data_IF_500134512663
#
_entry.id   IF_500134512663
#
_cell.length_a   1.000
_cell.length_b   1.000
_cell.length_c   1.000
_cell.angle_alpha   90.00
_cell.angle_beta   90.00
_cell.angle_gamma   90.00
#
_symmetry.space_group_name_H-M   'P 1'
#
loop_
_entity.id
_entity.type
_entity.pdbx_description
1 polymer ?
#
# COMPACT_ATOMS: atom_id res chain seq x y z
N UNK A 1 -36.84 14.60 -2.52
CA UNK A 1 -36.72 13.50 -3.27
C UNK A 1 -37.10 13.08 -4.76
N UNK A 2 -37.87 13.59 -5.39
CA UNK A 2 -38.48 13.65 -6.55
C UNK A 2 -37.97 14.39 -7.49
N UNK A 3 -37.28 15.30 -7.36
CA UNK A 3 -37.14 16.44 -7.98
C UNK A 3 -35.98 16.30 -8.84
N UNK A 4 -34.73 15.33 -7.57
CA UNK A 4 -33.67 14.81 -7.82
C UNK A 4 -33.77 13.79 -8.83
N UNK A 5 -34.21 13.04 -9.08
CA UNK A 5 -34.71 12.23 -10.53
C UNK A 5 -34.67 12.87 -11.61
N UNK A 6 -36.00 14.06 -11.32
CA UNK A 6 -36.22 14.48 -12.75
C UNK A 6 -35.26 15.47 -13.38
N UNK A 7 -34.35 15.94 -12.49
CA UNK A 7 -33.07 16.52 -13.25
C UNK A 7 -32.14 15.88 -13.61
N UNK A 8 -31.64 14.83 -12.53
CA UNK A 8 -30.90 13.14 -13.56
C UNK A 8 -31.48 13.11 -15.00
N UNK A 9 -32.66 12.89 -15.26
CA UNK A 9 -33.01 12.34 -16.19
C UNK A 9 -32.69 13.27 -17.41
N UNK A 10 -32.33 14.64 -17.39
CA UNK A 10 -32.05 16.03 -18.53
C UNK A 10 -30.67 15.41 -19.21
N UNK A 11 -29.69 15.28 -18.17
CA UNK A 11 -28.56 15.16 -18.56
C UNK A 11 -27.89 13.68 -17.52
N UNK A 12 -28.85 12.06 -17.97
CA UNK A 12 -27.94 11.39 -17.65
C UNK A 12 -26.49 10.69 -18.27
N UNK A 13 -26.17 10.94 -19.12
CA UNK A 13 -25.07 11.15 -19.52
C UNK A 13 -23.86 11.09 -18.70
N UNK A 14 -24.06 12.26 -18.21
CA UNK A 14 -23.08 12.93 -17.42
C UNK A 14 -22.98 12.46 -15.95
N UNK A 15 -24.54 12.29 -15.37
CA UNK A 15 -24.43 11.47 -14.27
C UNK A 15 -23.67 10.16 -14.22
N UNK A 16 -24.42 9.09 -15.19
CA UNK A 16 -23.51 8.03 -15.57
C UNK A 16 -22.00 8.06 -15.26
N UNK A 17 -21.24 8.71 -16.41
CA UNK A 17 -19.40 9.30 -15.79
C UNK A 17 -19.60 9.36 -15.05
N UNK A 18 -19.88 10.27 -14.04
CA UNK A 18 -19.60 10.84 -13.23
C UNK A 18 -19.78 9.48 -12.04
N UNK A 19 -20.82 8.99 -11.74
CA UNK A 19 -20.95 7.61 -11.01
C UNK A 19 -20.06 6.55 -11.69
N UNK A 20 -19.74 5.97 -12.89
CA UNK A 20 -18.81 5.14 -13.15
C UNK A 20 -17.17 5.53 -12.59
N UNK A 21 -16.70 6.92 -12.52
CA UNK A 21 -15.72 7.61 -12.12
C UNK A 21 -15.81 7.18 -10.68
N UNK A 22 -16.81 7.65 -10.24
CA UNK A 22 -16.53 7.48 -8.23
C UNK A 22 -16.79 5.81 -7.64
N UNK A 23 -17.46 4.73 -9.00
CA UNK A 23 -16.96 3.70 -8.58
C UNK A 23 -15.14 2.96 -8.78
N UNK A 24 -15.10 3.43 -9.92
CA UNK A 24 -13.80 3.43 -10.02
C UNK A 24 -12.85 4.19 -9.02
N UNK A 25 -12.93 5.26 -8.31
CA UNK A 25 -11.88 5.75 -7.34
C UNK A 25 -12.17 4.69 -6.52
N UNK A 26 -13.53 4.50 -6.11
CA UNK A 26 -13.54 3.39 -5.02
C UNK A 26 -13.06 1.66 -5.07
N UNK A 27 -13.17 0.93 -6.06
CA UNK A 27 -12.78 0.00 -6.17
C UNK A 27 -10.91 0.14 -6.12
N UNK A 28 -10.58 -0.07 -5.40
CA UNK A 28 -9.05 -0.59 -5.73
C UNK A 28 -8.51 -1.65 -6.64
N UNK A 29 -9.18 -1.07 -7.98
CA UNK A 29 -8.96 -1.83 -9.02
C UNK A 29 -7.35 -1.43 -9.92
N UNK A 30 -6.74 -2.82 -9.46
CA UNK A 30 -5.44 -2.62 -9.91
C UNK A 30 -5.16 -2.41 -11.12
N UNK A 31 -4.75 -1.73 -11.65
CA UNK A 31 -4.36 -1.04 -13.25
C UNK A 31 -3.68 -2.01 -13.99
N UNK A 32 -3.90 -3.11 -14.66
CA UNK A 32 -3.32 -3.49 -15.53
C UNK A 32 -1.49 -3.13 -16.00
N UNK A 33 -0.49 -3.88 -16.19
CA UNK A 33 0.68 -3.23 -15.95
C UNK A 33 0.76 -2.31 -17.48
N UNK A 34 0.17 -2.73 -18.58
CA UNK A 34 0.63 -2.44 -19.68
C UNK A 34 -0.08 -0.51 -20.06
N UNK A 35 -1.05 -0.42 -19.06
CA UNK A 35 -1.88 1.19 -18.99
C UNK A 35 -1.24 1.64 -17.84
N UNK A 36 -0.72 0.99 -16.72
CA UNK A 36 0.32 1.26 -15.76
C UNK A 36 1.77 2.48 -16.38
N UNK A 37 2.58 1.06 -17.03
CA UNK A 37 3.55 1.54 -17.58
C UNK A 37 3.61 2.73 -18.45
N UNK A 38 2.58 3.28 -19.45
CA UNK A 38 1.81 4.07 -20.54
C UNK A 38 1.88 5.22 -19.33
N UNK A 39 1.15 5.34 -18.37
CA UNK A 39 0.16 6.13 -17.63
C UNK A 39 1.45 6.97 -16.61
N UNK A 40 2.45 5.84 -16.58
CA UNK A 40 3.82 6.60 -15.29
C UNK A 40 4.82 7.29 -16.46
N UNK A 41 4.88 7.20 -17.33
CA UNK A 41 5.62 8.44 -18.38
C UNK A 41 5.38 9.63 -17.97
N UNK A 42 6.19 10.67 -17.88
CA UNK A 42 5.57 12.22 -18.20
C UNK A 42 4.94 12.44 -18.64
N UNK A 43 4.79 12.46 -20.18
CA UNK A 43 3.99 12.25 -20.84
C UNK A 43 2.98 11.62 -20.80
N UNK A 44 2.57 10.42 -20.46
CA UNK A 44 1.61 9.97 -19.83
C UNK A 44 0.55 10.70 -19.01
N UNK A 45 1.35 10.74 -17.62
CA UNK A 45 0.93 11.77 -16.87
C UNK A 45 0.12 13.22 -17.23
N UNK A 46 1.01 13.94 -18.20
CA UNK A 46 0.25 15.56 -18.81
C UNK A 46 -0.66 14.95 -19.75
N UNK A 47 -0.93 14.00 -20.20
CA UNK A 47 -2.06 13.87 -20.89
C UNK A 47 -3.48 13.36 -20.29
N UNK A 48 -3.12 12.62 -19.41
CA UNK A 48 -4.29 12.10 -17.88
C UNK A 48 -4.80 13.05 -17.50
N UNK A 49 -4.03 14.33 -17.34
CA UNK A 49 -4.54 15.55 -16.52
C UNK A 49 -4.82 16.66 -17.44
N UNK A 50 -4.46 16.82 -18.76
CA UNK A 50 -5.49 17.12 -19.81
C UNK A 50 -7.06 16.76 -20.04
N UNK A 51 -6.62 15.33 -19.78
CA UNK A 51 -8.50 14.64 -20.39
C UNK A 51 -8.91 14.73 -18.88
N UNK A 52 -8.47 14.97 -17.88
CA UNK A 52 -9.56 15.25 -16.59
C UNK A 52 -10.05 16.56 -16.77
N UNK A 53 -9.11 17.98 -17.47
CA UNK A 53 -9.34 19.30 -17.30
C UNK A 53 -10.33 19.27 -18.69
N UNK A 54 -10.41 18.58 -18.98
CA UNK A 54 -11.16 18.87 -20.47
C UNK A 54 -12.59 18.26 -19.91
N UNK A 55 -12.83 16.97 -19.20
CA UNK A 55 -13.93 17.09 -18.56
C UNK A 55 -14.61 18.07 -17.75
N UNK A 56 -13.97 18.75 -17.37
CA UNK A 56 -14.59 20.53 -16.96
C UNK A 56 -15.29 21.33 -17.96
N UNK A 57 -15.66 21.54 -19.13
CA UNK A 57 -16.18 21.77 -20.26
C UNK A 57 -17.51 20.71 -20.51
N UNK A 58 -18.12 19.80 -19.83
CA UNK A 58 -18.95 19.02 -20.09
C UNK A 58 -19.80 19.09 -18.76
N UNK A 59 -19.63 19.35 -18.05
CA UNK A 59 -20.12 19.36 -16.73
C UNK A 59 -19.01 19.71 -15.05
N UNK A 60 -18.98 20.85 -14.36
CA UNK A 60 -18.01 21.13 -13.36
C UNK A 60 -18.16 20.24 -11.83
N UNK A 61 -18.66 19.07 -11.48
CA UNK A 61 -19.28 18.06 -11.17
C UNK A 61 -18.27 17.02 -11.45
N UNK A 62 -18.19 16.55 -12.50
CA UNK A 62 -17.90 15.67 -13.21
C UNK A 62 -16.40 16.20 -13.45
N UNK A 63 -16.28 17.15 -13.94
CA UNK A 63 -14.86 18.10 -14.27
C UNK A 63 -13.94 17.25 -12.44
N UNK A 64 -14.48 18.11 -11.51
CA UNK A 64 -14.17 17.33 -10.13
C UNK A 64 -13.96 16.18 -9.82
N UNK A 65 -14.80 15.30 -9.66
CA UNK A 65 -14.45 13.99 -9.83
C UNK A 65 -13.63 13.13 -10.54
N UNK A 66 -13.72 13.98 -12.02
CA UNK A 66 -12.48 13.27 -13.16
C UNK A 66 -11.11 13.73 -12.41
N UNK A 67 -11.26 14.59 -11.91
CA UNK A 67 -9.56 15.43 -11.39
C UNK A 67 -9.47 14.21 -10.21
N UNK A 68 -10.02 14.02 -9.59
CA UNK A 68 -9.44 13.39 -8.18
C UNK A 68 -9.56 11.40 -8.75
N UNK A 69 -10.15 11.44 -9.34
CA UNK A 69 -9.43 9.87 -10.60
C UNK A 69 -9.08 9.75 -11.23
N UNK A 70 -8.30 11.26 -11.48
CA UNK A 70 -6.50 11.38 -12.22
C UNK A 70 -6.00 10.90 -11.18
N UNK A 71 -5.92 11.73 -10.35
CA UNK A 71 -4.96 11.62 -9.74
C UNK A 71 -4.50 10.58 -8.71
N UNK A 72 -6.18 9.66 -8.72
CA UNK A 72 -5.74 8.07 -8.36
C UNK A 72 -5.03 6.83 -9.13
N UNK A 73 -5.69 7.32 -10.39
CA UNK A 73 -4.95 6.92 -11.50
C UNK A 73 -3.59 6.62 -11.40
N UNK A 74 -3.08 8.03 -11.34
CA UNK A 74 -1.28 8.47 -11.45
C UNK A 74 -1.03 7.64 -9.86
N UNK A 75 -1.53 7.70 -9.03
CA UNK A 75 -1.00 7.31 -7.68
C UNK A 75 -0.88 5.81 -7.82
N UNK A 76 -1.91 5.32 -8.27
CA UNK A 76 -2.08 3.84 -8.19
C UNK A 76 -0.78 3.30 -9.37
N UNK A 77 -0.81 4.11 -10.46
CA UNK A 77 -0.06 3.81 -11.21
C UNK A 77 1.87 3.77 -11.17
N UNK A 78 2.02 4.57 -9.68
CA UNK A 78 3.77 5.05 -9.33
C UNK A 78 3.80 3.92 -8.48
N UNK A 79 4.95 3.42 -8.74
CA UNK A 79 5.88 2.29 -8.01
C UNK A 79 5.63 1.02 -7.82
N UNK A 80 4.88 0.54 -8.27
CA UNK A 80 4.23 -1.00 -8.11
C UNK A 80 5.05 -2.05 -9.21
N UNK A 81 5.45 -1.51 -10.34
CA UNK A 81 7.03 -1.66 -10.94
C UNK A 81 8.33 -1.50 -10.16
N UNK A 82 8.54 -0.74 -9.69
CA UNK A 82 9.88 -0.17 -9.59
C UNK A 82 10.29 -1.11 -7.94
N UNK A 83 9.17 -1.36 -6.67
CA UNK A 83 9.71 -2.51 -5.96
C UNK A 83 10.02 -3.55 -6.16
N UNK A 84 8.76 -4.10 -7.39
CA UNK A 84 8.82 -5.54 -7.79
C UNK A 84 9.73 -5.71 -8.76
N UNK A 85 10.54 -5.21 -8.98
CA UNK A 85 11.54 -5.59 -10.39
C UNK A 85 12.65 -5.62 -9.49
N UNK A 86 13.58 -4.85 -8.41
CA UNK A 86 13.95 -4.47 -7.54
C UNK A 86 14.27 -5.35 -6.31
N UNK A 87 13.05 -5.68 -5.80
CA UNK A 87 13.21 -6.57 -4.83
C UNK A 87 12.85 -7.84 -4.86
N UNK A 88 13.62 -8.79 -4.57
CA UNK A 88 13.64 -10.34 -4.76
C UNK A 88 12.18 -10.81 -3.86
N UNK A 89 11.28 -11.76 -4.53
CA UNK A 89 10.27 -12.04 -3.59
C UNK A 89 11.03 -13.20 -2.61
N UNK A 90 10.21 -13.16 -1.29
CA UNK A 90 11.04 -14.35 0.10
C UNK A 90 11.76 -15.30 -0.50
N UNK A 91 10.68 -15.77 -1.43
CA UNK A 91 11.13 -17.17 -1.87
C UNK A 91 12.71 -17.43 -2.59
N UNK A 92 12.83 -16.30 -3.81
CA UNK A 92 14.20 -15.89 -4.39
C UNK A 92 15.14 -15.80 -3.28
N UNK A 93 14.92 -14.79 -2.43
CA UNK A 93 15.84 -14.63 -1.29
C UNK A 93 15.89 -15.51 -0.21
N UNK A 94 15.29 -16.20 0.78
CA UNK A 94 15.92 -17.54 0.65
C UNK A 94 16.40 -19.01 -0.04
N UNK A 95 16.24 -19.12 -0.92
CA UNK A 95 16.57 -19.75 -2.20
C UNK A 95 18.60 -19.30 -2.07
N UNK A 96 18.95 -18.13 -2.36
CA UNK A 96 19.99 -17.21 -2.69
C UNK A 96 20.21 -17.57 -0.79
N UNK A 97 20.17 -17.58 -0.62
CA UNK A 97 20.59 -17.65 1.24
C UNK A 97 20.60 -18.78 1.79
N UNK A 98 19.81 -19.90 1.35
CA UNK A 98 20.09 -21.10 1.96
C UNK A 98 21.10 -21.66 0.79
N UNK A 99 21.50 -21.33 -0.60
CA UNK A 99 22.59 -22.12 -1.27
C UNK A 99 23.82 -21.05 -0.80
N UNK A 100 23.68 -19.68 0.06
CA UNK A 100 24.85 -19.18 0.45
C UNK A 100 25.39 -20.30 1.83
N UNK A 101 24.42 -20.19 2.28
CA UNK A 101 24.36 -21.03 3.92
C UNK A 101 24.82 -22.47 3.53
N UNK A 102 25.77 -23.06 2.80
CA UNK A 102 25.71 -24.10 3.08
C UNK A 102 27.02 -24.77 4.01
N UNK A 103 26.77 -24.22 5.57
CA UNK A 103 27.58 -24.71 6.58
C UNK A 103 26.97 -26.02 7.06
N UNK A 104 27.49 -27.09 7.55
CA UNK A 104 27.26 -27.48 8.41
C UNK A 104 26.32 -26.59 10.01
N UNK A 105 24.96 -27.70 10.73
CA UNK A 105 24.05 -26.88 11.42
C UNK A 105 25.11 -26.91 12.91
N UNK A 106 25.01 -25.77 13.37
CA UNK A 106 26.11 -25.30 14.24
C UNK A 106 25.24 -26.34 15.87
N UNK A 107 25.72 -26.56 17.04
CA UNK A 107 25.36 -26.62 18.38
C UNK A 107 24.41 -26.07 18.48
N UNK A 108 24.59 -24.78 19.01
CA UNK A 108 23.84 -23.65 19.23
C UNK A 108 22.67 -23.00 18.43
N UNK A 109 22.66 -24.07 16.92
CA UNK A 109 21.33 -23.92 16.00
C UNK A 109 20.51 -24.63 16.24
N UNK A 110 20.96 -25.98 16.31
CA UNK A 110 20.21 -27.36 16.86
C UNK A 110 19.67 -26.94 18.23
N UNK A 111 20.18 -26.68 19.66
CA UNK A 111 19.86 -26.04 20.78
C UNK A 111 18.67 -25.16 20.20
N UNK A 112 18.62 -24.09 19.56
CA UNK A 112 18.09 -22.78 19.25
C UNK A 112 16.49 -23.48 18.43
N UNK A 113 16.76 -24.76 17.65
CA UNK A 113 15.72 -25.31 17.01
C UNK A 113 14.86 -25.84 17.68
N UNK A 114 15.36 -26.52 18.51
CA UNK A 114 14.67 -27.31 19.56
C UNK A 114 13.88 -26.18 21.19
N UNK A 115 14.32 -25.22 20.81
CA UNK A 115 13.06 -24.18 21.91
C UNK A 115 12.40 -24.22 21.10
N UNK A 116 11.38 -24.27 22.27
CA UNK A 116 9.84 -23.49 22.08
C UNK A 116 9.84 -21.93 21.33
N UNK A 117 8.52 -22.13 20.06
CA UNK A 117 8.95 -20.94 19.19
C UNK A 117 8.27 -19.79 20.31
N UNK A 118 9.02 -18.53 20.23
CA UNK A 118 8.54 -17.25 20.55
C UNK A 118 7.50 -17.18 20.21
N UNK A 119 6.67 -17.11 20.69
CA UNK A 119 5.06 -16.90 20.70
C UNK A 119 4.73 -15.50 21.36
N UNK A 120 4.79 -14.73 20.43
CA UNK A 120 4.64 -12.97 20.98
C UNK A 120 3.31 -12.71 20.63
N UNK A 121 2.40 -13.76 20.53
CA UNK A 121 0.91 -13.89 20.97
C UNK A 121 0.76 -15.04 21.96
N UNK A 122 1.01 -14.57 23.08
CA UNK A 122 0.49 -14.72 24.39
C UNK A 122 0.03 -13.62 25.15
N UNK A 123 -1.01 -13.16 25.07
CA UNK A 123 -1.50 -12.39 26.18
C UNK A 123 -0.79 -12.85 27.47
N UNK A 124 -0.12 -11.82 28.30
CA UNK A 124 0.54 -12.34 29.28
C UNK A 124 -0.12 -12.56 30.46
N UNK A 125 -0.49 -13.43 30.91
CA UNK A 125 -1.52 -13.95 31.79
C UNK A 125 -0.54 -14.36 32.73
N UNK A 126 -0.24 -13.33 33.50
CA UNK A 126 -0.32 -13.48 35.14
C UNK A 126 1.73 -14.23 35.68
N UNK A 127 2.39 -13.54 35.89
CA UNK A 127 3.47 -14.15 36.58
C UNK A 127 4.59 -14.74 35.85
N UNK A 128 5.65 -14.46 34.99
CA UNK A 128 7.08 -14.72 34.97
C UNK A 128 7.44 -14.64 36.27
N UNK A 129 8.66 -15.93 36.47
CA UNK A 129 9.22 -16.47 37.57
C UNK A 129 10.45 -15.28 36.45
N UNK A 130 10.93 -15.10 35.82
CA UNK A 130 11.95 -14.20 35.32
C UNK A 130 11.46 -12.94 35.05
N UNK A 131 12.15 -11.68 35.93
CA UNK A 131 12.18 -10.04 35.83
C UNK A 131 13.34 -10.21 34.60
N UNK A 132 12.74 -9.10 33.71
CA UNK A 132 13.98 -8.67 32.40
C UNK A 132 15.05 -7.80 33.19
N UNK A 133 15.81 -8.55 33.63
CA UNK A 133 17.53 -7.86 33.82
C UNK A 133 17.53 -6.83 32.57
N UNK A 134 17.66 -5.57 32.34
CA UNK A 134 17.91 -4.80 31.61
C UNK A 134 19.27 -4.22 32.14
N UNK A 135 20.65 -4.67 31.06
CA UNK A 135 21.96 -3.87 31.22
C UNK A 135 21.92 -2.34 31.50
N UNK A 136 22.99 -2.07 31.88
CA UNK A 136 23.24 -0.74 32.16
C UNK A 136 23.59 -0.14 30.64
N UNK A 137 22.13 0.67 30.33
CA UNK A 137 22.06 1.69 29.46
C UNK A 137 23.07 2.81 29.24
N UNK A 138 24.56 3.09 29.88
CA UNK A 138 25.87 3.65 29.02
C UNK A 138 25.01 4.84 28.67
N UNK A 139 23.82 5.25 29.24
CA UNK A 139 23.38 6.95 29.22
C UNK A 139 22.58 7.02 27.71
N UNK A 140 22.12 5.96 26.86
CA UNK A 140 21.48 5.62 25.41
C UNK A 140 20.24 5.60 25.47
N UNK A 141 19.38 5.69 27.19
CA UNK A 141 18.17 6.56 27.51
C UNK A 141 18.36 7.45 27.71
N UNK A 142 17.23 8.03 27.20
CA UNK A 142 16.91 9.68 28.02
C UNK A 142 16.27 9.29 29.17
N UNK A 143 16.99 10.34 30.14
CA UNK A 143 15.94 10.36 31.22
C UNK A 143 14.79 11.07 31.40
N UNK A 144 13.77 10.84 31.22
CA UNK A 144 12.50 11.76 31.36
C UNK A 144 11.39 10.86 31.82
N UNK A 145 10.77 11.08 33.16
CA UNK A 145 10.11 12.16 33.32
C UNK A 145 9.47 11.75 35.06
N UNK A 146 10.22 12.88 35.94
CA UNK A 146 9.59 12.65 37.35
C UNK A 146 8.19 12.50 37.04
N UNK A 147 7.81 11.40 38.06
CA UNK A 147 6.11 11.91 38.35
C UNK A 147 6.41 12.97 39.76
#
# INVERSE_FOLDING_TARGET
MTDLFKIMKKDTHHYVLAVLLIVFVVSDVQVPGIIGELVDTILGKIVVVMCALSLFGAHPVVGAIGLVAAYQLIMRSQGLQAASIYIPSEIKKSQVLTAMNQFPVTVEEEVISNQIPYVFKRHAQGNSPYKGVQDKLHGAAKLNASN
#
